data_IF_190589840046
#
_entry.id   IF_190589840046
#
_cell.length_a   1.000
_cell.length_b   1.000
_cell.length_c   1.000
_cell.angle_alpha   90.00
_cell.angle_beta   90.00
_cell.angle_gamma   90.00
#
_symmetry.space_group_name_H-M   'P 1'
#
loop_
_entity.id
_entity.type
_entity.pdbx_description
1 polymer ?
#
# COMPACT_ATOMS: atom_id res chain seq x y z
N UNK A 1 34.92 -14.57 14.97
CA UNK A 1 35.27 -13.20 14.48
C UNK A 1 34.29 -12.19 15.01
N UNK A 2 34.56 -11.02 16.07
CA UNK A 2 33.76 -10.07 16.55
C UNK A 2 33.27 -9.27 15.47
N UNK A 3 32.45 -9.34 14.13
CA UNK A 3 31.78 -8.24 13.48
C UNK A 3 31.69 -6.63 14.63
N UNK A 4 32.30 -5.80 14.33
CA UNK A 4 32.23 -4.48 14.69
C UNK A 4 31.30 -3.69 14.35
N UNK A 5 30.11 -4.04 14.35
CA UNK A 5 28.34 -3.68 13.34
C UNK A 5 27.84 -2.51 14.39
N UNK A 6 28.18 -1.23 13.81
CA UNK A 6 27.42 0.15 14.86
C UNK A 6 25.91 0.19 13.68
N UNK A 7 24.96 0.43 15.15
CA UNK A 7 23.64 0.98 14.65
C UNK A 7 23.54 2.17 15.60
N UNK A 8 22.88 2.80 14.64
CA UNK A 8 22.40 4.69 14.86
C UNK A 8 21.07 4.66 14.64
N UNK A 9 20.35 4.93 15.89
CA UNK A 9 18.78 5.12 15.70
C UNK A 9 18.51 6.61 15.26
N UNK A 10 17.44 7.22 14.77
CA UNK A 10 17.54 8.64 14.24
C UNK A 10 15.88 9.04 14.24
N UNK A 11 15.76 9.98 14.66
CA UNK A 11 14.05 10.65 14.23
C UNK A 11 14.37 11.55 13.07
N UNK A 12 12.82 11.22 11.87
CA UNK A 12 12.89 11.93 11.12
C UNK A 12 12.67 13.47 11.10
N UNK A 13 12.46 13.90 12.56
CA UNK A 13 11.86 15.11 13.05
C UNK A 13 12.82 15.83 12.78
N UNK A 14 14.31 15.14 13.54
CA UNK A 14 16.19 15.96 14.36
C UNK A 14 16.93 14.61 12.94
N UNK A 15 16.62 14.71 11.86
CA UNK A 15 17.85 13.87 10.85
C UNK A 15 19.21 13.95 10.60
N UNK A 16 19.37 15.35 11.72
CA UNK A 16 21.38 16.02 11.39
C UNK A 16 21.97 14.89 12.14
N UNK A 17 20.95 13.92 13.48
CA UNK A 17 22.16 12.51 14.33
C UNK A 17 22.66 11.49 13.35
N UNK A 18 21.82 11.24 12.20
CA UNK A 18 22.25 10.39 10.84
C UNK A 18 22.99 10.69 9.92
N UNK A 19 23.22 12.32 9.72
CA UNK A 19 23.89 12.57 8.29
C UNK A 19 24.97 12.54 8.70
N UNK A 20 25.89 12.19 7.37
CA UNK A 20 27.32 12.15 7.23
C UNK A 20 27.77 10.92 7.58
N UNK A 21 27.17 9.79 8.36
CA UNK A 21 27.66 8.84 8.49
C UNK A 21 28.14 7.75 7.71
N UNK A 22 29.06 6.94 7.26
CA UNK A 22 29.34 6.13 6.56
C UNK A 22 28.50 4.54 6.26
N UNK A 23 27.15 4.40 5.85
CA UNK A 23 25.60 3.70 6.13
C UNK A 23 26.09 2.92 4.86
N UNK A 24 25.96 1.39 5.23
CA UNK A 24 25.54 0.42 4.73
C UNK A 24 24.55 -0.11 4.39
N UNK A 25 23.57 0.19 5.18
CA UNK A 25 22.24 -0.14 5.54
C UNK A 25 21.34 1.11 5.95
N UNK A 26 20.13 1.25 5.52
CA UNK A 26 18.93 2.17 6.34
C UNK A 26 18.29 1.90 6.37
N UNK A 27 16.98 1.56 7.12
CA UNK A 27 15.72 1.17 7.58
C UNK A 27 14.71 2.59 7.97
N UNK A 28 13.71 2.91 6.23
CA UNK A 28 12.97 4.29 7.37
C UNK A 28 11.82 3.74 7.38
N UNK A 29 11.55 3.51 9.08
CA UNK A 29 10.42 3.05 9.15
C UNK A 29 8.84 4.12 9.41
N UNK A 30 7.69 3.49 9.12
CA UNK A 30 6.94 4.45 9.19
C UNK A 30 6.78 5.52 8.50
N UNK A 31 7.20 5.62 6.92
CA UNK A 31 8.01 6.90 5.95
C UNK A 31 6.20 7.62 5.99
N UNK A 32 5.12 7.16 5.77
CA UNK A 32 3.83 7.62 5.49
C UNK A 32 3.92 8.83 6.78
N UNK A 33 4.23 8.07 7.95
CA UNK A 33 3.74 9.59 8.90
C UNK A 33 4.78 10.72 9.02
N UNK A 34 5.87 10.64 8.41
CA UNK A 34 6.66 11.44 8.01
C UNK A 34 6.34 13.10 8.01
N UNK A 35 6.82 14.18 8.70
CA UNK A 35 6.71 15.67 8.54
C UNK A 35 6.86 15.86 7.11
N UNK A 36 5.68 15.81 6.25
CA UNK A 36 5.85 16.46 4.60
C UNK A 36 5.18 18.39 4.74
N UNK A 37 6.31 18.99 5.14
CA UNK A 37 6.18 20.58 4.67
C UNK A 37 6.78 21.09 3.98
N UNK A 38 6.61 22.51 3.45
CA UNK A 38 7.25 23.31 2.90
C UNK A 38 8.67 23.01 3.35
N UNK A 39 8.83 23.28 4.52
CA UNK A 39 10.46 23.23 4.84
C UNK A 39 10.96 21.99 5.42
N UNK A 40 10.32 21.14 5.02
CA UNK A 40 10.94 19.64 5.32
C UNK A 40 10.11 18.85 4.88
N UNK A 41 10.50 18.61 3.78
CA UNK A 41 9.95 17.32 2.89
C UNK A 41 10.73 16.61 2.95
N UNK A 42 9.92 15.51 3.21
CA UNK A 42 9.97 13.65 3.51
C UNK A 42 10.70 13.42 2.23
N UNK A 43 10.42 13.48 0.76
CA UNK A 43 11.37 13.23 -0.17
C UNK A 43 13.08 13.57 0.35
N UNK A 44 13.36 14.59 0.25
CA UNK A 44 14.51 15.43 0.29
C UNK A 44 15.29 14.93 1.74
N UNK A 45 14.45 14.68 2.88
CA UNK A 45 15.39 13.42 3.56
C UNK A 45 15.39 12.43 3.68
N UNK A 46 15.18 11.97 2.77
CA UNK A 46 14.96 10.34 2.30
C UNK A 46 16.49 10.23 1.61
N UNK A 47 16.09 11.44 0.40
CA UNK A 47 17.29 11.31 -0.40
C UNK A 47 18.47 11.62 -0.20
N UNK A 48 18.92 12.67 1.21
CA UNK A 48 19.86 13.41 2.32
C UNK A 48 20.39 12.16 2.41
N UNK A 49 19.84 11.24 3.45
CA UNK A 49 20.06 9.66 4.25
C UNK A 49 20.43 8.90 3.15
N UNK A 50 20.08 8.48 2.02
CA UNK A 50 20.24 7.44 1.00
C UNK A 50 21.28 7.71 0.43
N UNK A 51 22.00 9.07 -0.08
CA UNK A 51 23.12 9.63 -0.94
C UNK A 51 24.32 9.58 -0.06
N UNK A 52 24.48 8.93 1.42
CA UNK A 52 25.31 8.55 1.66
C UNK A 52 25.41 7.18 2.26
N UNK A 53 24.82 6.16 1.11
CA UNK A 53 25.05 4.75 0.90
C UNK A 53 25.32 4.15 -0.38
N UNK A 54 26.25 3.62 -0.18
CA UNK A 54 27.28 3.30 -1.30
C UNK A 54 26.55 2.20 -2.03
N UNK A 55 26.52 2.48 -3.25
CA UNK A 55 25.58 1.70 -4.49
C UNK A 55 26.79 0.43 -4.53
N UNK A 56 27.02 -0.65 -3.68
CA UNK A 56 27.58 -1.69 -3.42
C UNK A 56 27.42 -3.05 -2.84
N UNK A 57 27.51 -4.33 -3.36
CA UNK A 57 27.04 -5.17 -2.65
C UNK A 57 27.01 -5.20 -1.52
N UNK A 58 26.10 -5.78 -1.21
CA UNK A 58 25.79 -5.72 0.74
C UNK A 58 24.69 -4.21 1.12
N UNK A 59 24.90 -3.54 0.77
CA UNK A 59 24.10 -2.18 0.80
C UNK A 59 22.66 -2.14 0.33
N UNK A 60 21.62 -1.63 1.53
CA UNK A 60 20.26 -1.89 1.60
C UNK A 60 19.57 -0.73 2.01
N UNK A 61 18.48 -0.37 1.07
CA UNK A 61 18.07 0.60 1.65
C UNK A 61 16.10 0.04 2.14
N UNK A 62 15.90 0.42 3.14
CA UNK A 62 14.40 -0.16 3.26
C UNK A 62 13.09 1.27 3.55
N UNK A 63 12.73 1.05 2.64
CA UNK A 63 11.26 2.06 3.35
C UNK A 63 9.78 1.27 3.93
N UNK A 64 9.66 1.46 4.59
CA UNK A 64 8.18 0.35 5.45
C UNK A 64 7.27 1.57 6.03
N UNK A 65 5.96 1.16 5.26
CA UNK A 65 4.96 1.99 6.18
C UNK A 65 3.81 1.75 6.26
N UNK A 66 2.69 1.43 7.30
CA UNK A 66 1.09 1.62 7.25
C UNK A 66 0.79 2.56 5.81
N UNK A 67 0.04 2.18 4.93
CA UNK A 67 -0.87 3.37 4.53
C UNK A 67 -1.24 4.20 4.69
N UNK A 68 -1.38 5.75 5.19
CA UNK A 68 -2.41 6.85 5.38
C UNK A 68 -2.69 7.45 4.38
N UNK A 69 -2.83 6.73 2.84
CA UNK A 69 -3.94 7.19 1.80
C UNK A 69 -2.93 7.63 0.55
N UNK A 70 -3.93 8.26 0.29
CA UNK A 70 -3.35 8.57 -1.78
C UNK A 70 -2.71 9.79 -1.38
N UNK A 71 -1.60 9.89 -2.14
CA UNK A 71 -0.79 11.48 -2.47
C UNK A 71 0.33 11.33 -1.39
N UNK A 72 0.68 11.37 -0.40
CA UNK A 72 1.98 11.33 0.51
C UNK A 72 2.80 11.25 -0.39
N UNK A 73 4.29 10.96 0.78
CA UNK A 73 5.80 10.42 -0.53
C UNK A 73 5.34 9.09 -0.81
N UNK A 74 5.36 8.40 0.80
CA UNK A 74 5.29 6.53 0.15
C UNK A 74 4.04 5.81 -0.31
N UNK A 75 3.11 6.34 -0.89
CA UNK A 75 2.25 6.08 -1.92
C UNK A 75 2.67 6.48 -2.99
N UNK A 76 3.29 7.59 -3.34
CA UNK A 76 4.08 8.10 -4.64
C UNK A 76 5.15 7.38 -5.03
N UNK A 77 5.86 7.20 -4.12
CA UNK A 77 7.39 6.20 -4.17
C UNK A 77 6.59 4.82 -4.65
N UNK A 78 6.09 4.58 -3.70
CA UNK A 78 5.12 2.79 -3.93
C UNK A 78 5.03 2.77 -5.73
N UNK A 79 3.59 3.54 -5.94
CA UNK A 79 3.34 3.47 -7.31
C UNK A 79 4.21 3.93 -8.42
N UNK A 80 4.66 4.87 -8.01
CA UNK A 80 6.44 4.88 -8.74
C UNK A 80 7.28 3.55 -9.33
N UNK A 81 7.21 3.09 -7.99
CA UNK A 81 7.90 1.65 -8.14
C UNK A 81 7.44 0.37 -8.70
N UNK A 82 5.94 0.35 -8.35
CA UNK A 82 4.99 -0.63 -9.13
C UNK A 82 5.35 -0.48 -10.76
N UNK A 83 5.40 0.73 -11.48
CA UNK A 83 5.78 1.50 -12.85
C UNK A 83 6.95 1.29 -13.63
N UNK A 84 7.92 0.77 -12.51
CA UNK A 84 9.02 0.72 -12.94
C UNK A 84 10.03 1.63 -12.97
N UNK A 85 9.32 3.01 -12.61
CA UNK A 85 10.11 4.57 -12.40
C UNK A 85 10.55 4.58 -11.39
N UNK A 86 11.06 3.83 -10.21
CA UNK A 86 11.80 4.01 -8.95
C UNK A 86 13.20 3.07 -9.13
N UNK A 87 14.19 2.93 -8.24
CA UNK A 87 15.04 2.31 -8.25
C UNK A 87 14.53 1.15 -7.13
N UNK A 88 13.59 1.02 -7.21
CA UNK A 88 12.97 0.41 -5.52
C UNK A 88 11.92 -0.54 -6.32
N UNK A 89 12.15 -1.83 -5.36
CA UNK A 89 11.61 -2.70 -5.36
C UNK A 89 9.70 -2.80 -4.78
N UNK A 90 8.58 -2.46 -5.39
CA UNK A 90 7.51 -2.31 -4.07
C UNK A 90 7.13 -3.95 -3.75
N UNK A 91 6.85 -3.94 -2.30
CA UNK A 91 6.75 -5.45 -2.03
C UNK A 91 5.17 -4.92 -1.12
N UNK A 92 4.39 -5.27 -1.10
CA UNK A 92 3.01 -5.34 0.10
C UNK A 92 2.67 -6.94 0.62
N UNK A 93 2.49 -6.67 1.55
CA UNK A 93 2.42 -8.05 2.55
C UNK A 93 0.62 -7.82 3.16
N UNK A 94 0.00 -8.87 2.58
CA UNK A 94 -1.26 -8.71 2.65
C UNK A 94 -1.65 -9.77 4.33
N UNK A 95 -2.40 -9.08 5.36
CA UNK A 95 -2.66 -9.39 6.83
C UNK A 95 -2.81 -11.01 6.50
N UNK A 96 -3.22 -11.36 5.20
CA UNK A 96 -3.43 -13.19 5.46
C UNK A 96 -2.29 -14.12 5.51
N UNK A 97 -1.03 -13.56 5.09
CA UNK A 97 0.23 -13.58 5.05
C UNK A 97 0.74 -14.29 6.41
N UNK A 98 0.38 -13.38 7.13
CA UNK A 98 0.97 -13.12 8.32
C UNK A 98 0.19 -13.93 9.42
N UNK A 99 1.53 -15.09 9.61
CA UNK A 99 0.61 -16.70 10.59
C UNK A 99 0.18 -16.60 12.03
N UNK A 100 -0.06 -15.12 12.38
CA UNK A 100 -0.72 -14.85 13.86
C UNK A 100 -2.36 -14.88 13.72
N UNK A 101 -2.45 -14.35 12.28
CA UNK A 101 -4.30 -14.14 11.76
C UNK A 101 -4.92 -15.31 11.63
N UNK A 102 -4.33 -16.01 12.80
CA UNK A 102 -5.29 -17.62 11.90
C UNK A 102 -6.40 -17.74 13.01
N UNK A 103 -7.56 -18.59 12.74
CA UNK A 103 -8.23 -19.57 13.92
C UNK A 103 -8.49 -20.72 13.15
N UNK A 104 -8.85 -21.70 13.58
CA UNK A 104 -8.74 -23.42 14.12
C UNK A 104 -10.38 -23.16 13.69
N UNK A 105 -10.82 -23.88 12.15
CA UNK A 105 -11.74 -23.68 11.52
C UNK A 105 -12.78 -25.36 12.36
N UNK A 106 -13.92 -24.96 12.85
CA UNK A 106 -14.31 -26.52 13.20
C UNK A 106 -15.20 -27.02 12.05
N UNK A 107 -15.49 -26.56 11.35
CA UNK A 107 -16.58 -26.98 10.11
C UNK A 107 -16.18 -25.81 8.51
N UNK A 108 -15.29 -26.37 7.74
CA UNK A 108 -14.94 -26.35 6.89
C UNK A 108 -16.14 -25.70 5.41
N UNK A 109 -17.24 -26.79 5.67
CA UNK A 109 -17.99 -26.56 4.63
C UNK A 109 -19.27 -25.93 4.66
N UNK A 110 -19.40 -25.62 6.07
CA UNK A 110 -20.41 -24.61 6.80
C UNK A 110 -19.55 -23.37 6.42
N UNK A 111 -18.03 -23.01 6.76
CA UNK A 111 -17.50 -22.04 6.56
C UNK A 111 -17.82 -21.02 4.52
N UNK A 112 -17.48 -22.34 4.56
CA UNK A 112 -17.17 -21.83 2.87
C UNK A 112 -18.76 -21.78 2.10
N UNK A 113 -19.72 -22.60 2.89
CA UNK A 113 -21.10 -22.40 2.22
C UNK A 113 -21.88 -20.80 2.56
N UNK A 114 -20.95 -20.38 3.37
CA UNK A 114 -21.57 -18.73 3.80
C UNK A 114 -20.50 -18.01 3.53
N UNK A 115 -19.65 -18.15 2.68
CA UNK A 115 -18.93 -16.74 2.03
C UNK A 115 -19.67 -15.82 1.43
N UNK A 116 -19.31 -14.74 2.07
CA UNK A 116 -19.24 -13.38 1.14
C UNK A 116 -19.06 -12.93 -0.32
N UNK A 117 -19.10 -12.27 -1.47
CA UNK A 117 -18.05 -11.88 -1.95
C UNK A 117 -17.20 -11.49 -1.77
N UNK A 118 -16.58 -10.68 -0.85
CA UNK A 118 -15.64 -10.53 -0.15
C UNK A 118 -14.39 -11.96 0.37
N UNK A 119 -15.24 -12.59 0.70
CA UNK A 119 -14.49 -14.01 1.65
C UNK A 119 -14.21 -14.29 0.67
N UNK A 120 -15.29 -14.84 -0.71
CA UNK A 120 -14.11 -15.04 -2.01
C UNK A 120 -12.95 -14.61 -2.66
N UNK A 121 -13.37 -13.32 -2.73
CA UNK A 121 -11.87 -12.69 -3.32
C UNK A 121 -10.86 -13.01 -2.31
N UNK A 122 -11.45 -12.88 -1.14
CA UNK A 122 -9.99 -12.78 -0.43
C UNK A 122 -9.25 -14.79 -0.30
N UNK A 123 -10.69 -15.60 -0.47
CA UNK A 123 -9.86 -17.36 -0.94
C UNK A 123 -9.09 -17.21 -2.12
N UNK A 124 -9.71 -16.61 -3.36
CA UNK A 124 -8.94 -16.42 -4.61
C UNK A 124 -7.88 -15.84 -4.52
N UNK A 125 -7.00 -14.95 -3.38
CA UNK A 125 -5.79 -14.11 -3.35
C UNK A 125 -5.54 -15.03 -2.56
N UNK A 126 -5.60 -16.17 -2.07
CA UNK A 126 -4.56 -17.34 -1.60
C UNK A 126 -4.81 -17.02 0.13
N UNK A 127 -5.53 -16.33 0.51
CA UNK A 127 -6.06 -16.69 1.90
C UNK A 127 -6.56 -17.86 2.41
N UNK A 128 -6.38 -18.45 3.59
CA UNK A 128 -6.20 -19.70 4.37
C UNK A 128 -7.87 -19.65 5.24
N UNK A 129 -8.20 -21.24 5.01
CA UNK A 129 -9.78 -20.86 5.78
C UNK A 129 -9.93 -20.29 6.68
N UNK A 130 -8.44 -20.70 7.60
CA UNK A 130 -8.24 -20.17 9.56
C UNK A 130 -8.02 -18.80 9.05
N UNK A 131 -7.01 -18.29 8.24
CA UNK A 131 -7.24 -16.68 8.10
C UNK A 131 -8.64 -15.79 7.91
N UNK A 132 -9.42 -16.62 6.86
CA UNK A 132 -11.09 -15.79 6.84
C UNK A 132 -11.69 -16.18 7.97
N UNK A 133 -11.80 -16.93 8.72
CA UNK A 133 -12.36 -17.72 9.91
C UNK A 133 -11.85 -16.35 11.05
N UNK A 134 -10.52 -16.46 11.04
CA UNK A 134 -10.07 -15.20 11.84
C UNK A 134 -10.49 -13.73 11.60
N UNK A 135 -10.53 -13.21 10.64
CA UNK A 135 -11.35 -12.29 9.89
C UNK A 135 -12.38 -11.87 9.85
N UNK A 136 -13.41 -12.86 9.96
CA UNK A 136 -14.77 -13.11 10.67
C UNK A 136 -15.08 -12.51 12.20
N UNK A 137 -13.72 -13.10 12.71
CA UNK A 137 -14.18 -13.14 13.92
C UNK A 137 -13.75 -11.37 14.74
N UNK A 138 -12.61 -11.33 14.17
CA UNK A 138 -11.79 -10.45 13.90
C UNK A 138 -12.88 -8.92 13.62
N UNK A 139 -13.50 -8.78 12.65
CA UNK A 139 -14.30 -8.01 11.99
C UNK A 139 -15.87 -7.48 12.95
N UNK A 140 -16.04 -8.49 13.80
CA UNK A 140 -17.12 -8.24 15.05
C UNK A 140 -16.67 -7.18 16.24
N UNK A 141 -15.50 -6.94 16.33
CA UNK A 141 -14.76 -6.44 16.75
C UNK A 141 -14.74 -4.37 16.20
N UNK A 142 -14.83 -4.48 15.04
CA UNK A 142 -15.14 -3.11 14.30
C UNK A 142 -15.81 -2.67 14.15
N UNK A 143 -16.76 -1.47 14.46
CA UNK A 143 -17.85 -0.91 14.44
C UNK A 143 -17.92 -0.80 12.89
N UNK A 144 -17.12 -0.53 11.95
CA UNK A 144 -17.41 -0.15 10.69
C UNK A 144 -16.31 -0.85 10.17
N UNK A 145 -16.76 -1.26 8.70
CA UNK A 145 -16.22 -2.44 7.81
C UNK A 145 -14.98 -1.68 7.51
N UNK A 146 -14.82 -0.56 6.42
CA UNK A 146 -13.71 0.03 5.97
C UNK A 146 -12.46 0.22 7.12
N UNK A 147 -13.05 1.02 8.40
CA UNK A 147 -11.75 0.63 9.37
C UNK A 147 -10.99 -0.68 9.27
N UNK A 148 -11.84 -1.39 9.79
CA UNK A 148 -10.96 -3.28 9.52
C UNK A 148 -10.56 -3.49 8.30
N UNK A 149 -10.59 -2.93 7.22
CA UNK A 149 -10.31 -2.68 5.87
C UNK A 149 -8.95 -2.23 5.62
N UNK A 150 -8.85 -0.78 6.37
CA UNK A 150 -7.64 0.14 6.72
C UNK A 150 -6.51 -0.51 7.57
N UNK A 151 -6.92 -1.37 8.83
CA UNK A 151 -5.91 -1.68 9.43
C UNK A 151 -5.54 -2.89 9.07
N UNK A 152 -6.27 -4.04 8.21
CA UNK A 152 -6.58 -5.16 7.66
C UNK A 152 -6.30 -5.66 6.54
N UNK A 153 -5.61 -4.63 5.56
CA UNK A 153 -5.74 -4.34 4.33
C UNK A 153 -5.06 -5.81 3.42
N UNK A 154 -6.05 -5.88 2.16
CA UNK A 154 -5.95 -7.57 1.64
C UNK A 154 -5.34 -7.25 0.29
N UNK A 155 -4.83 -6.02 -0.03
CA UNK A 155 -4.32 -5.74 -1.17
C UNK A 155 -3.77 -4.25 -1.27
N UNK A 156 -2.92 -3.25 -2.01
CA UNK A 156 -2.65 -2.46 -1.72
C UNK A 156 -3.35 -1.25 -2.35
N UNK A 157 -4.44 -1.68 -3.16
CA UNK A 157 -5.54 -0.57 -3.49
C UNK A 157 -6.37 -0.73 -1.89
N UNK A 158 -6.43 -1.63 -1.54
CA UNK A 158 -6.79 -1.39 0.14
C UNK A 158 -6.11 -0.51 0.99
N UNK A 159 -4.94 -0.80 1.30
CA UNK A 159 -3.73 -0.21 2.34
C UNK A 159 -4.13 1.46 1.78
N UNK A 160 -4.10 1.96 0.10
CA UNK A 160 -4.02 3.28 0.42
C UNK A 160 -5.27 3.91 -0.14
N UNK A 161 -6.27 2.99 0.40
CA UNK A 161 -8.29 3.30 0.24
C UNK A 161 -8.15 4.85 1.49
N UNK A 162 -8.07 5.72 1.08
CA UNK A 162 -8.27 6.46 2.00
C UNK A 162 -9.47 6.27 2.94
N UNK A 163 -9.83 6.56 4.61
CA UNK A 163 -11.14 6.41 5.26
C UNK A 163 -12.33 7.44 5.01
N UNK A 164 -12.39 8.01 4.04
CA UNK A 164 -13.38 9.30 3.71
C UNK A 164 -14.70 8.05 3.21
N UNK A 165 -15.65 8.65 3.24
CA UNK A 165 -17.33 7.92 2.86
C UNK A 165 -16.78 7.92 1.33
N UNK A 166 -16.74 6.85 0.81
CA UNK A 166 -17.05 6.10 -0.72
C UNK A 166 -18.12 6.37 -1.20
N UNK A 167 -18.49 6.50 -2.09
CA UNK A 167 -19.78 6.61 -2.94
C UNK A 167 -20.02 5.52 -3.82
N UNK A 168 -19.14 4.94 -4.03
CA UNK A 168 -19.20 3.71 -5.05
C UNK A 168 -18.32 2.66 -4.41
N UNK A 169 -19.28 1.37 -3.98
CA UNK A 169 -19.00 0.02 -3.62
C UNK A 169 -17.56 -0.58 -4.37
N UNK A 170 -16.55 -0.84 -4.01
CA UNK A 170 -15.29 -1.15 -4.35
C UNK A 170 -14.95 -2.66 -4.93
N UNK A 171 -15.69 -3.49 -4.74
CA UNK A 171 -16.02 -4.89 -5.58
C UNK A 171 -16.21 -4.71 -6.78
N UNK A 172 -17.47 -3.69 -6.70
CA UNK A 172 -18.13 -2.95 -7.59
C UNK A 172 -17.58 -2.31 -8.89
N UNK A 173 -16.42 -1.17 -8.33
CA UNK A 173 -15.51 -0.63 -8.90
C UNK A 173 -14.49 -2.05 -9.84
N UNK A 174 -13.86 -2.64 -8.91
CA UNK A 174 -12.84 -3.86 -9.18
C UNK A 174 -13.84 -4.76 -10.76
N UNK A 175 -15.22 -4.79 -10.43
CA UNK A 175 -15.61 -6.07 -11.54
C UNK A 175 -15.73 -5.08 -12.56
N UNK A 176 -16.02 -3.43 -12.40
CA UNK A 176 -15.89 -2.85 -13.83
C UNK A 176 -14.92 -2.48 -13.98
N UNK A 177 -13.54 -2.23 -13.92
CA UNK A 177 -12.47 -2.31 -14.38
C UNK A 177 -12.22 -3.98 -15.50
N UNK A 178 -12.37 -4.83 -14.87
CA UNK A 178 -12.05 -6.33 -15.46
C UNK A 178 -12.60 -6.61 -16.85
N UNK A 179 -14.12 -5.43 -16.55
CA UNK A 179 -15.37 -5.22 -17.92
C UNK A 179 -14.85 -3.93 -18.78
N UNK A 180 -14.19 -3.32 -18.40
CA UNK A 180 -13.28 -2.14 -19.08
C UNK A 180 -13.14 -2.33 -20.60
N UNK A 181 -13.52 -1.49 -21.44
CA UNK A 181 -13.18 -1.61 -22.70
C UNK A 181 -12.47 -0.63 -23.55
N UNK A 182 -11.91 -0.45 -24.51
CA UNK A 182 -11.11 0.95 -25.17
C UNK A 182 -12.39 1.37 -25.65
N UNK A 183 -12.64 2.92 -25.24
CA UNK A 183 -13.12 3.84 -25.75
C UNK A 183 -13.62 3.75 -27.18
N UNK A 184 -14.70 3.37 -27.82
CA UNK A 184 -15.13 3.22 -29.22
C UNK A 184 -14.76 4.32 -29.83
N UNK A 185 -14.75 5.53 -29.02
CA UNK A 185 -14.67 7.22 -29.54
C UNK A 185 -13.95 7.54 -28.66
N UNK A 186 -13.48 9.00 -29.11
CA UNK A 186 -12.84 10.15 -28.43
C UNK A 186 -12.97 11.52 -29.11
N UNK A 187 -13.14 12.26 -28.49
CA UNK A 187 -13.32 13.72 -28.93
C UNK A 187 -13.40 14.38 -27.59
N UNK A 188 -13.19 15.86 -27.63
CA UNK A 188 -13.13 17.26 -27.42
C UNK A 188 -14.41 17.94 -27.27
N UNK A 189 -15.06 18.44 -25.99
CA UNK A 189 -16.61 19.02 -25.51
C UNK A 189 -15.96 20.62 -25.88
N UNK A 190 -16.28 21.03 -27.01
CA UNK A 190 -16.61 22.19 -27.61
C UNK A 190 -17.84 23.36 -26.90
N UNK A 191 -17.61 24.13 -26.04
CA UNK A 191 -18.60 24.73 -25.01
C UNK A 191 -19.76 25.44 -25.55
N UNK A 192 -19.68 25.85 -26.95
CA UNK A 192 -20.21 27.11 -27.81
C UNK A 192 -21.60 26.09 -28.56
N UNK A 193 -21.38 25.20 -28.85
CA UNK A 193 -22.12 24.39 -29.85
C UNK A 193 -22.80 23.58 -29.58
N UNK A 194 -22.69 22.96 -28.49
CA UNK A 194 -23.03 21.43 -28.25
C UNK A 194 -22.56 20.25 -28.61
N UNK A 195 -22.37 20.69 -29.60
CA UNK A 195 -21.36 19.19 -30.53
C UNK A 195 -20.52 18.48 -29.94
N UNK A 196 -20.37 17.10 -29.85
CA UNK A 196 -19.23 16.30 -30.00
C UNK A 196 -18.23 15.94 -31.42
N UNK A 197 -17.32 16.45 -31.23
CA UNK A 197 -16.52 16.21 -32.68
C UNK A 197 -15.38 15.37 -32.14
N UNK A 198 -15.73 14.33 -32.66
CA UNK A 198 -14.02 13.63 -32.37
C UNK A 198 -14.13 12.56 -34.12
N UNK A 199 -12.63 12.24 -33.93
CA UNK A 199 -11.77 11.34 -35.04
C UNK A 199 -12.23 9.99 -34.35
N UNK A 200 -12.90 8.98 -35.46
CA UNK A 200 -12.81 7.83 -35.26
C UNK A 200 -11.32 6.98 -35.05
N UNK A 201 -11.06 6.86 -34.01
CA UNK A 201 -9.57 5.87 -34.02
C UNK A 201 -9.53 4.31 -34.65
#
# INVERSE_FOLDING_TARGET
>A
QQVNARVTIGSAEKPDSVRGADIAMVHFSEVALYPDTKEKRTGDLIASISSSIPLVPYSVIVMESTAQGVGDYFHTEYENAKKGESDKTPIFIPWYDIEMYQTPVDDYKRLISSFTDYEWYLWESGATLEAIEWYRNKRKTFQDAQHMMSEFPSDDVEAFANTGERVFDRYAIHRMRENTKPPCWRGELQSDTHSITGKDS
#
